data_IF_178347344282
#
_entry.id   IF_178347344282
#
_cell.length_a   1.000
_cell.length_b   1.000
_cell.length_c   1.000
_cell.angle_alpha   90.00
_cell.angle_beta   90.00
_cell.angle_gamma   90.00
#
_symmetry.space_group_name_H-M   'P 1'
#
loop_
_entity.id
_entity.type
_entity.pdbx_description
1 polymer ?
#
# COMPACT_ATOMS: atom_id res chain seq x y z
N UNK A 1 -5.09 0.40 9.65
CA UNK A 1 -4.45 1.15 9.06
C UNK A 1 -5.69 1.52 8.03
N UNK A 2 -6.30 0.81 7.46
CA UNK A 2 -7.56 1.41 6.49
C UNK A 2 -8.54 1.88 7.80
N UNK A 3 -9.34 1.63 8.57
CA UNK A 3 -10.17 2.28 8.71
C UNK A 3 -9.86 4.18 9.00
N UNK A 4 -8.13 3.75 9.90
CA UNK A 4 -7.44 5.02 9.45
C UNK A 4 -7.76 6.18 8.95
N UNK A 5 -7.68 5.34 7.23
CA UNK A 5 -7.47 6.38 6.18
C UNK A 5 -8.22 6.98 5.89
N UNK A 6 -9.80 5.61 5.77
CA UNK A 6 -10.82 5.86 5.48
C UNK A 6 -11.22 7.10 6.70
N UNK A 7 -11.34 7.30 7.76
CA UNK A 7 -11.20 8.23 8.76
C UNK A 7 -10.94 9.85 8.45
N UNK A 8 -9.75 9.70 7.66
CA UNK A 8 -8.96 10.86 6.95
C UNK A 8 -9.13 11.27 5.71
N UNK A 9 -9.97 10.66 5.21
CA UNK A 9 -10.48 10.75 4.07
C UNK A 9 -9.12 10.77 2.53
N UNK A 10 -8.29 9.40 3.16
CA UNK A 10 -7.60 9.36 1.95
C UNK A 10 -7.49 9.00 0.44
N UNK A 11 -6.98 9.43 -0.09
CA UNK A 11 -7.08 9.14 -1.10
C UNK A 11 -6.03 7.88 -2.02
N UNK A 12 -6.78 7.35 -2.76
CA UNK A 12 -6.03 5.69 -3.42
C UNK A 12 -4.81 6.00 -3.63
N UNK A 13 -4.00 7.55 -3.86
CA UNK A 13 -2.67 7.52 -4.27
C UNK A 13 -1.97 7.47 -2.88
N UNK A 14 -2.76 8.06 -1.54
CA UNK A 14 -1.83 8.46 -0.70
C UNK A 14 -1.50 7.18 0.25
N UNK A 15 -2.74 6.52 -0.16
CA UNK A 15 -2.49 5.11 0.53
C UNK A 15 -1.64 4.44 0.06
N UNK A 16 -1.21 3.85 -0.96
CA UNK A 16 -0.56 3.06 -1.97
C UNK A 16 1.11 3.49 -1.88
N UNK A 17 1.20 5.28 -1.36
CA UNK A 17 2.93 5.56 -1.21
C UNK A 17 3.20 6.29 -0.16
N UNK A 18 1.60 5.23 1.15
CA UNK A 18 2.22 5.48 2.62
C UNK A 18 3.41 4.84 2.18
N UNK A 19 4.30 4.98 3.98
CA UNK A 19 5.48 4.46 4.02
C UNK A 19 5.28 3.13 4.59
N UNK A 20 5.37 2.34 4.59
CA UNK A 20 5.24 0.58 5.38
C UNK A 20 6.44 -0.26 5.75
N UNK A 21 6.73 -0.09 6.94
CA UNK A 21 7.80 -0.08 7.42
C UNK A 21 8.17 -1.99 7.06
N UNK A 22 9.15 -2.43 6.39
CA UNK A 22 10.18 -3.49 6.24
C UNK A 22 10.50 -4.30 7.29
N UNK A 23 10.47 -5.22 7.29
CA UNK A 23 11.31 -6.21 7.90
C UNK A 23 11.41 -7.67 7.23
N UNK A 24 12.30 -7.89 6.93
CA UNK A 24 12.63 -9.36 6.12
C UNK A 24 12.29 -10.64 6.52
N UNK A 25 12.09 -10.90 7.94
CA UNK A 25 11.39 -11.65 8.70
C UNK A 25 9.99 -11.80 9.28
N UNK A 26 9.35 -10.27 9.02
CA UNK A 26 8.09 -10.10 9.65
C UNK A 26 6.96 -9.93 8.35
N UNK A 27 7.96 -8.97 7.37
CA UNK A 27 6.48 -8.88 6.06
C UNK A 27 7.45 -9.10 4.52
N UNK A 28 7.34 -9.26 3.53
CA UNK A 28 7.69 -9.46 2.18
C UNK A 28 8.14 -7.60 1.74
N UNK A 29 8.62 -7.38 1.08
CA UNK A 29 9.60 -5.89 0.65
C UNK A 29 8.62 -4.86 0.42
N UNK A 30 7.02 -5.77 -0.30
CA UNK A 30 6.07 -5.36 -0.56
C UNK A 30 4.89 -5.50 0.99
N UNK A 31 4.44 -4.77 1.15
CA UNK A 31 3.31 -5.03 2.03
C UNK A 31 1.88 -5.60 1.10
N UNK A 32 1.29 -6.63 1.88
CA UNK A 32 -0.15 -7.55 1.01
C UNK A 32 -1.15 -6.41 0.64
N UNK A 33 -0.98 -5.42 1.26
CA UNK A 33 -2.11 -4.16 0.38
C UNK A 33 -1.59 -3.10 -0.89
N UNK A 34 0.16 -3.45 -0.70
CA UNK A 34 0.25 -2.44 -1.32
C UNK A 34 0.37 -2.37 -3.21
N UNK A 35 0.50 -3.46 -3.29
CA UNK A 35 0.49 -4.15 -4.75
C UNK A 35 -0.71 -3.99 -5.33
N UNK A 36 -2.30 -4.57 -4.59
CA UNK A 36 -3.41 -4.27 -5.34
C UNK A 36 -3.27 -2.82 -5.49
N UNK A 37 -3.33 -1.87 -4.58
CA UNK A 37 -3.41 -0.28 -4.45
C UNK A 37 -2.38 0.07 -5.68
N UNK A 38 -1.21 -0.48 -5.99
CA UNK A 38 -0.26 0.03 -7.11
C UNK A 38 -1.11 -0.35 -8.55
N UNK A 39 -1.28 -1.37 -8.39
CA UNK A 39 -1.95 -2.04 -9.76
C UNK A 39 -3.64 -1.40 -9.61
N UNK A 40 -4.43 -0.94 -8.86
CA UNK A 40 -5.44 -0.24 -8.82
C UNK A 40 -5.15 1.24 -9.34
N UNK A 41 -3.76 1.81 -9.73
CA UNK A 41 -3.71 3.13 -10.11
C UNK A 41 -2.81 3.26 -11.14
N UNK A 42 -2.68 1.53 -11.77
CA UNK A 42 -2.30 0.92 -13.26
C UNK A 42 -1.12 0.83 -13.24
N UNK A 43 -0.05 1.34 -11.80
CA UNK A 43 1.09 0.95 -11.82
C UNK A 43 1.59 -0.93 -11.54
N UNK A 44 2.24 -1.06 -12.59
CA UNK A 44 2.52 -2.50 -12.75
C UNK A 44 4.30 -2.67 -12.60
N UNK A 45 4.14 -3.04 -10.82
CA UNK A 45 5.16 -3.46 -10.27
C UNK A 45 6.03 -4.57 -10.57
N UNK A 46 5.07 -5.62 -10.96
CA UNK A 46 5.71 -7.21 -11.21
C UNK A 46 4.56 -7.32 -12.14
N UNK A 47 5.26 -7.78 -13.03
CA UNK A 47 4.44 -8.98 -14.33
C UNK A 47 3.82 -9.98 -13.66
#
# INVERSE_FOLDING_TARGET
MFALAIQKGLSLPEIALTDVYFLPHFNKPFNFFLMPMLNALGIKYKK
#
